data_IF_769104159755
#
_entry.id   IF_769104159755
#
_cell.length_a   1.000
_cell.length_b   1.000
_cell.length_c   1.000
_cell.angle_alpha   90.00
_cell.angle_beta   90.00
_cell.angle_gamma   90.00
#
_symmetry.space_group_name_H-M   'P 1'
#
loop_
_entity.id
_entity.type
_entity.pdbx_description
1 polymer ?
#
# COMPACT_ATOMS: atom_id res chain seq x y z
N UNK A 1 9.82 -12.50 -2.70
CA UNK A 1 8.16 -11.78 -1.36
C UNK A 1 9.03 -11.47 -0.41
N UNK A 2 9.51 -12.36 0.44
CA UNK A 2 10.36 -11.83 2.10
C UNK A 2 10.82 -10.31 2.12
N UNK A 3 11.10 -9.41 1.20
CA UNK A 3 11.33 -8.58 1.29
C UNK A 3 13.07 -8.31 1.42
N UNK A 4 13.88 -9.64 1.20
CA UNK A 4 14.95 -9.47 1.62
C UNK A 4 15.39 -9.52 -0.07
N UNK A 5 16.65 -8.56 -0.28
CA UNK A 5 17.56 -8.13 -0.44
C UNK A 5 18.54 -9.72 -1.35
N UNK A 6 18.73 -9.91 -2.46
CA UNK A 6 19.71 -10.80 -3.10
C UNK A 6 21.16 -10.29 -3.61
N UNK A 7 22.19 -10.86 -2.98
CA UNK A 7 23.37 -10.48 -4.00
C UNK A 7 23.15 -11.51 -5.06
N UNK A 8 24.76 -10.91 -6.40
CA UNK A 8 24.59 -11.43 -7.19
C UNK A 8 24.39 -13.24 -7.28
N UNK A 9 25.48 -13.90 -6.31
CA UNK A 9 25.73 -14.77 -5.81
C UNK A 9 24.65 -15.87 -5.46
N UNK A 10 23.74 -14.94 -4.73
CA UNK A 10 22.23 -16.01 -4.07
C UNK A 10 21.13 -15.84 -5.54
N UNK A 11 21.34 -15.23 -6.75
CA UNK A 11 20.45 -15.13 -8.20
C UNK A 11 20.26 -16.60 -8.93
N UNK A 12 19.20 -16.77 -8.99
CA UNK A 12 19.00 -17.99 -9.91
C UNK A 12 18.58 -17.62 -11.63
N UNK A 13 18.38 -16.06 -12.13
CA UNK A 13 18.09 -15.87 -13.55
C UNK A 13 18.68 -14.67 -13.79
N UNK A 14 18.67 -14.85 -15.24
CA UNK A 14 19.48 -13.12 -15.38
C UNK A 14 19.06 -12.37 -15.49
N UNK A 15 17.45 -12.23 -15.46
CA UNK A 15 17.06 -10.62 -15.19
C UNK A 15 17.81 -10.49 -13.47
N UNK A 16 17.64 -10.93 -12.93
CA UNK A 16 17.70 -11.26 -10.84
C UNK A 16 19.13 -11.54 -10.85
N UNK A 17 19.98 -11.80 -12.07
CA UNK A 17 21.64 -11.45 -12.02
C UNK A 17 21.93 -9.97 -11.80
N UNK A 18 21.07 -9.26 -13.39
CA UNK A 18 21.59 -8.02 -13.68
C UNK A 18 20.51 -7.02 -12.75
N UNK A 19 20.01 -7.19 -12.13
CA UNK A 19 19.38 -6.26 -10.77
C UNK A 19 20.32 -6.38 -9.82
N UNK A 20 20.82 -7.44 -9.40
CA UNK A 20 21.49 -7.88 -8.15
C UNK A 20 23.14 -7.12 -8.47
N UNK A 21 23.23 -6.93 -9.09
CA UNK A 21 24.93 -6.52 -9.72
C UNK A 21 24.73 -5.08 -9.25
N UNK A 22 23.29 -4.10 -8.87
CA UNK A 22 23.13 -2.89 -8.07
C UNK A 22 22.75 -3.31 -6.92
N UNK A 23 23.11 -4.78 -6.61
CA UNK A 23 22.83 -4.69 -4.76
C UNK A 23 24.42 -4.91 -4.09
N UNK A 24 24.80 -4.38 -2.86
CA UNK A 24 25.94 -4.29 -2.62
C UNK A 24 25.44 -4.17 -0.55
N UNK A 25 26.70 -4.56 -0.11
CA UNK A 25 26.93 -4.37 1.05
C UNK A 25 27.43 -3.19 1.80
N UNK A 26 27.28 -2.43 2.87
CA UNK A 26 27.60 -1.13 3.40
C UNK A 26 27.31 -1.07 4.84
N UNK A 27 28.27 -1.71 5.36
CA UNK A 27 28.42 -2.02 6.96
C UNK A 27 28.00 -3.75 7.14
N UNK A 28 26.95 -3.53 7.91
CA UNK A 28 25.67 -4.72 7.66
C UNK A 28 24.47 -4.90 7.12
N UNK A 29 24.28 -3.72 6.50
CA UNK A 29 23.19 -3.88 6.12
C UNK A 29 23.32 -3.81 3.87
N UNK A 30 21.80 -4.36 3.07
CA UNK A 30 21.88 -4.46 1.92
C UNK A 30 21.68 -3.35 1.60
N UNK A 31 21.91 -3.00 0.74
CA UNK A 31 21.59 -1.83 -0.65
C UNK A 31 21.45 -1.82 -1.53
N UNK A 32 20.46 -1.50 -2.35
CA UNK A 32 20.05 -1.57 -4.10
C UNK A 32 20.35 -0.04 -4.25
N UNK A 33 21.42 0.27 -5.25
CA UNK A 33 21.72 1.66 -5.97
C UNK A 33 20.68 1.95 -7.08
N UNK A 34 19.25 2.57 -6.75
CA UNK A 34 18.83 2.91 -7.66
C UNK A 34 19.58 3.93 -8.88
N UNK A 35 20.23 5.06 -8.51
CA UNK A 35 20.57 5.91 -9.56
C UNK A 35 22.17 6.30 -8.80
N UNK A 36 22.90 6.82 -9.22
CA UNK A 36 24.43 7.19 -9.25
C UNK A 36 24.85 8.36 -10.56
N UNK A 37 25.24 9.55 -9.92
CA UNK A 37 26.11 10.33 -10.39
C UNK A 37 27.25 10.57 -9.99
N UNK A 38 28.11 11.41 -10.58
CA UNK A 38 29.57 11.84 -10.01
C UNK A 38 29.35 12.61 -8.13
N UNK A 39 28.39 12.98 -8.17
CA UNK A 39 27.91 14.10 -6.57
C UNK A 39 27.32 12.98 -5.65
N UNK A 40 26.22 12.25 -6.14
CA UNK A 40 25.19 11.80 -5.47
C UNK A 40 24.50 10.61 -5.61
N UNK A 41 24.64 9.44 -4.52
CA UNK A 41 24.14 8.18 -5.08
C UNK A 41 22.29 8.15 -4.21
N UNK A 42 21.67 7.70 -4.92
CA UNK A 42 19.99 7.05 -4.36
C UNK A 42 20.36 5.74 -4.41
N UNK A 43 20.19 5.50 -2.59
CA UNK A 43 20.18 4.00 -2.52
C UNK A 43 18.63 3.95 -1.92
N UNK A 44 17.88 2.35 -2.38
CA UNK A 44 16.82 1.86 -1.16
C UNK A 44 17.86 0.85 -0.42
N UNK A 45 17.34 0.75 1.18
CA UNK A 45 18.17 -0.32 1.72
C UNK A 45 17.34 -1.60 2.18
N UNK A 46 17.83 -2.01 3.12
CA UNK A 46 16.89 -3.14 3.44
C UNK A 46 15.87 -2.49 4.54
N UNK A 47 16.58 -1.91 5.25
CA UNK A 47 15.61 -1.26 6.18
C UNK A 47 14.50 -0.44 5.47
N UNK A 48 14.33 0.07 4.26
CA UNK A 48 13.60 0.83 3.28
C UNK A 48 12.49 -0.32 2.70
N UNK A 49 12.79 -1.32 2.28
CA UNK A 49 12.03 -2.41 2.28
C UNK A 49 11.41 -2.95 3.24
N UNK A 50 11.84 -2.60 4.38
CA UNK A 50 11.20 -3.51 5.87
C UNK A 50 9.78 -2.18 6.19
N UNK A 51 10.82 -0.88 6.31
CA UNK A 51 9.07 -0.11 5.91
C UNK A 51 7.89 0.19 5.52
N UNK A 52 8.39 -0.06 3.94
CA UNK A 52 7.49 -0.48 3.59
C UNK A 52 6.85 -1.57 3.00
N UNK A 53 6.97 -2.84 3.69
CA UNK A 53 6.60 -4.01 4.18
C UNK A 53 5.32 -4.43 5.45
N UNK A 54 5.79 -2.73 6.55
CA UNK A 54 4.82 -2.68 7.38
C UNK A 54 4.04 -1.90 7.16
N UNK A 55 4.21 -0.28 6.65
CA UNK A 55 3.19 0.49 5.79
C UNK A 55 2.07 -0.16 4.96
N UNK A 56 2.62 -1.17 3.82
CA UNK A 56 1.75 -1.73 3.00
C UNK A 56 0.52 -2.70 3.83
N UNK A 57 1.75 -3.66 4.72
CA UNK A 57 1.08 -4.72 5.32
C UNK A 57 -0.44 -4.48 6.21
N UNK A 58 -0.36 -3.08 7.08
CA UNK A 58 -1.09 -2.14 7.81
C UNK A 58 -2.29 -1.65 7.06
N UNK A 59 -2.10 -1.68 5.71
CA UNK A 59 -3.01 -1.20 4.70
C UNK A 59 -3.84 -2.11 4.49
N UNK A 60 -3.39 -3.57 3.48
CA UNK A 60 -3.69 -4.25 3.41
C UNK A 60 -4.83 -5.58 4.30
N UNK A 61 -4.09 -5.06 6.15
CA UNK A 61 -4.74 -5.77 6.87
C UNK A 61 -6.24 -5.10 7.50
N UNK A 62 -6.04 -4.01 7.20
CA UNK A 62 -6.98 -2.99 7.88
C UNK A 62 -8.20 -3.55 6.85
N UNK A 63 -8.22 -3.52 5.35
CA UNK A 63 -8.94 -3.97 4.33
C UNK A 63 -9.44 -5.04 4.36
N UNK A 64 -8.41 -5.94 4.55
CA UNK A 64 -9.02 -7.58 5.01
C UNK A 64 -9.82 -8.07 5.55
N UNK A 65 -9.53 -7.51 7.20
CA UNK A 65 -9.89 -7.17 8.31
C UNK A 65 -11.47 -6.41 8.22
N UNK A 66 -11.51 -5.27 7.69
CA UNK A 66 -13.11 -4.76 7.54
C UNK A 66 -14.25 -5.56 6.44
N UNK A 67 -13.66 -6.09 5.35
CA UNK A 67 -14.33 -6.90 4.68
C UNK A 67 -14.74 -8.40 5.51
N UNK A 68 -13.75 -9.12 6.37
CA UNK A 68 -14.38 -10.05 7.30
C UNK A 68 -15.59 -9.58 8.14
N UNK A 69 -15.17 -8.76 8.68
CA UNK A 69 -16.47 -7.78 9.43
C UNK A 69 -17.57 -7.12 9.20
N UNK A 70 -17.53 -7.10 7.40
CA UNK A 70 -18.88 -6.71 7.15
C UNK A 70 -19.49 -8.00 6.28
N UNK A 71 -18.89 -9.24 6.66
CA UNK A 71 -18.98 -10.68 5.65
C UNK A 71 -18.79 -10.55 4.08
N UNK A 72 -18.08 -10.06 3.53
CA UNK A 72 -17.75 -9.78 2.07
C UNK A 72 -16.01 -9.62 1.66
N UNK A 73 -16.70 -10.16 0.33
CA UNK A 73 -15.29 -11.15 -0.30
C UNK A 73 -14.67 -9.80 -1.60
N UNK A 74 -14.18 -9.73 -2.08
CA UNK A 74 -13.31 -8.96 -3.32
C UNK A 74 -14.11 -8.69 -4.17
N UNK A 75 -14.97 -9.80 -4.65
CA UNK A 75 -16.18 -9.58 -5.73
C UNK A 75 -16.92 -8.94 -5.40
N UNK A 76 -17.21 -8.61 -4.15
CA UNK A 76 -18.83 -8.02 -3.54
C UNK A 76 -18.75 -6.69 -3.87
N UNK A 77 -17.25 -5.68 -3.49
CA UNK A 77 -16.87 -4.68 -3.78
C UNK A 77 -16.82 -4.38 -5.15
N UNK A 78 -18.30 -3.27 -5.32
CA UNK A 78 -18.17 -2.87 -6.46
C UNK A 78 -17.24 -1.50 -7.03
N UNK A 79 -16.41 -0.53 -6.15
CA UNK A 79 -16.13 0.04 -6.62
C UNK A 79 -14.85 0.39 -5.12
N UNK A 80 -13.58 0.83 -5.92
CA UNK A 80 -12.58 1.15 -4.67
C UNK A 80 -11.89 2.72 -5.06
N UNK A 81 -12.75 3.06 -4.48
CA UNK A 81 -11.92 4.46 -4.71
C UNK A 81 -10.73 5.09 -3.78
N UNK A 82 -9.64 5.06 -4.29
CA UNK A 82 -8.49 5.85 -3.75
C UNK A 82 -7.90 6.95 -3.52
N UNK A 83 -7.90 7.21 -2.46
CA UNK A 83 -7.88 9.11 -2.12
C UNK A 83 -6.42 9.24 -1.24
N UNK A 84 -6.38 10.66 -1.76
CA UNK A 84 -5.18 11.10 -0.97
C UNK A 84 -4.47 11.64 -1.80
N UNK A 85 -2.97 12.41 -1.17
CA UNK A 85 -1.69 13.06 -2.41
C UNK A 85 -0.94 11.81 -2.54
N UNK A 86 -0.85 10.93 -1.68
CA UNK A 86 0.20 9.64 -2.76
C UNK A 86 -1.05 8.84 -3.74
N UNK A 87 -2.10 8.95 -3.73
CA UNK A 87 -2.51 8.09 -4.65
C UNK A 87 -2.60 8.55 -6.00
N UNK A 88 -2.15 9.95 -6.39
CA UNK A 88 -2.05 10.98 -7.62
C UNK A 88 -1.34 10.03 -8.65
N UNK A 89 -0.14 9.23 -7.90
CA UNK A 89 0.99 8.91 -8.67
C UNK A 89 1.04 7.25 -8.45
N UNK A 90 0.14 6.72 -7.41
CA UNK A 90 -0.12 5.05 -7.30
C UNK A 90 -0.74 4.41 -8.46
N UNK A 91 0.00 3.93 -9.26
CA UNK A 91 -0.19 3.01 -10.52
C UNK A 91 -0.80 1.36 -9.62
N UNK A 92 -2.60 1.43 -9.91
CA UNK A 92 -3.01 0.40 -9.30
C UNK A 92 -2.57 -0.87 -9.69
N UNK A 93 -1.95 -1.37 -11.03
CA UNK A 93 -1.59 -2.20 -11.23
C UNK A 93 -0.27 -2.62 -10.14
N UNK A 94 0.39 -1.97 -9.80
CA UNK A 94 1.59 -2.05 -9.45
C UNK A 94 0.73 -2.30 -7.66
N UNK A 95 0.42 -1.50 -7.54
CA UNK A 95 -0.38 -1.53 -5.82
C UNK A 95 -1.39 -2.75 -5.87
N UNK A 96 -1.61 -3.63 -6.77
CA UNK A 96 -2.29 -5.07 -6.36
C UNK A 96 -0.97 -5.98 -6.72
N UNK A 97 -0.22 -5.83 -7.50
CA UNK A 97 0.97 -6.80 -7.68
C UNK A 97 1.69 -6.62 -6.45
N UNK A 98 1.96 -5.18 -5.65
CA UNK A 98 3.04 -5.46 -4.32
C UNK A 98 2.12 -6.19 -3.28
N UNK A 99 1.07 -6.58 -3.02
CA UNK A 99 -0.28 -5.93 -2.19
C UNK A 99 -0.14 -4.95 -0.96
N UNK A 100 -0.79 -4.14 -1.83
CA UNK A 100 -1.12 -2.70 -0.67
C UNK A 100 -2.19 -2.95 -0.53
N UNK A 101 -2.88 -3.18 -1.69
CA UNK A 101 -4.55 -3.41 -1.76
C UNK A 101 -4.76 -4.67 -1.74
N UNK A 102 -5.99 -5.47 -1.57
CA UNK A 102 -6.23 -6.79 -1.86
C UNK A 102 -6.33 -6.74 -3.64
N UNK A 103 -6.58 -7.85 -3.73
CA UNK A 103 -7.04 -8.26 -5.48
C UNK A 103 -8.51 -8.15 -5.89
N UNK A 104 -8.48 -6.65 -5.85
CA UNK A 104 -9.83 -6.23 -6.66
C UNK A 104 -9.79 -6.17 -8.04
N UNK A 105 -10.45 -6.23 -9.31
CA UNK A 105 -10.60 -6.31 -10.19
C UNK A 105 -10.14 -4.61 -10.28
N UNK A 106 -9.57 -4.35 -11.37
CA UNK A 106 -8.43 -3.21 -12.07
C UNK A 106 -9.15 -2.49 -12.35
N UNK A 107 -10.46 -2.66 -12.82
CA UNK A 107 -11.06 -1.66 -13.72
C UNK A 107 -12.12 -0.98 -12.45
N UNK A 108 -12.50 -1.84 -11.02
CA UNK A 108 -13.21 -1.18 -10.10
C UNK A 108 -12.51 -0.10 -8.85
N UNK A 109 -10.80 -0.12 -9.81
CA UNK A 109 -10.22 1.05 -8.60
C UNK A 109 -9.86 2.55 -9.63
N UNK A 110 -10.31 3.10 -8.39
CA UNK A 110 -10.37 4.68 -9.51
C UNK A 110 -9.58 5.76 -8.06
N UNK A 111 -8.95 6.48 -9.03
CA UNK A 111 -8.01 7.86 -8.51
C UNK A 111 -9.05 8.65 -8.31
N UNK A 112 -9.22 9.28 -6.99
CA UNK A 112 -10.17 10.28 -6.49
C UNK A 112 -9.38 11.73 -6.67
N UNK A 113 -8.47 12.14 -6.61
CA UNK A 113 -7.67 12.79 -5.99
C UNK A 113 -7.30 13.00 -4.52
N UNK A 114 -7.43 14.50 -3.95
CA UNK A 114 -7.67 14.39 -2.60
C UNK A 114 -9.24 14.93 -2.20
N UNK A 115 -9.43 13.86 -1.90
CA UNK A 115 -11.09 13.83 -1.26
C UNK A 115 -11.01 14.68 -0.22
N UNK A 116 -10.16 14.59 1.01
CA UNK A 116 -10.61 15.82 2.21
C UNK A 116 -10.16 16.76 1.90
N UNK A 117 -9.49 17.35 0.47
CA UNK A 117 -9.59 19.07 -0.15
C UNK A 117 -10.55 19.02 -1.20
N UNK A 118 -11.24 18.08 -1.76
CA UNK A 118 -12.61 18.52 -2.82
C UNK A 118 -14.00 18.68 -1.79
N UNK A 119 -13.46 18.02 -0.83
CA UNK A 119 -14.70 18.10 0.34
C UNK A 119 -15.10 19.03 1.02
N UNK A 120 -13.50 19.62 1.68
CA UNK A 120 -13.85 20.72 2.34
C UNK A 120 -13.95 22.03 1.12
N UNK A 121 -13.61 21.81 0.02
CA UNK A 121 -13.86 23.00 -0.99
C UNK A 121 -15.42 22.83 -1.24
N UNK A 122 -15.86 21.63 -1.48
CA UNK A 122 -17.56 21.64 -1.35
C UNK A 122 -18.28 22.14 -0.12
N UNK A 123 -17.87 21.79 0.90
CA UNK A 123 -18.44 21.91 2.04
C UNK A 123 -18.38 23.60 2.47
N UNK A 124 -17.55 24.12 2.37
CA UNK A 124 -17.16 25.56 2.12
C UNK A 124 -18.48 26.35 0.81
N UNK A 125 -18.41 26.05 -0.33
CA UNK A 125 -18.91 26.32 -1.05
C UNK A 125 -20.31 26.42 -1.43
N UNK A 126 -20.65 25.55 -0.38
CA UNK A 126 -22.34 24.73 -0.70
C UNK A 126 -22.55 23.98 0.46
N UNK A 127 -23.47 25.01 1.46
CA UNK A 127 -24.32 24.79 2.28
C UNK A 127 -25.03 23.36 2.78
N UNK A 128 -25.71 22.85 1.32
CA UNK A 128 -26.50 21.29 1.18
C UNK A 128 -25.47 20.47 0.87
N UNK A 129 -23.88 20.46 0.91
CA UNK A 129 -23.07 19.75 0.78
C UNK A 129 -22.15 19.72 2.06
N UNK A 130 -22.30 20.43 2.52
CA UNK A 130 -22.11 20.76 4.13
C UNK A 130 -22.91 19.77 5.01
N UNK A 131 -24.10 19.59 4.80
CA UNK A 131 -24.96 19.23 5.47
C UNK A 131 -25.06 17.73 5.75
N UNK A 132 -24.49 17.56 4.05
CA UNK A 132 -24.76 16.02 3.71
C UNK A 132 -23.36 15.21 4.19
N UNK A 133 -22.22 16.14 4.18
CA UNK A 133 -21.35 15.49 4.92
C UNK A 133 -21.19 14.98 6.43
N UNK A 134 -22.30 16.13 7.20
CA UNK A 134 -22.60 15.94 8.57
C UNK A 134 -23.54 14.48 8.67
N UNK A 135 -24.52 14.61 7.88
CA UNK A 135 -25.54 13.11 7.46
C UNK A 135 -24.40 11.90 7.51
N UNK A 136 -23.67 12.02 6.16
CA UNK A 136 -22.55 10.95 6.47
C UNK A 136 -21.72 10.42 7.51
N UNK A 137 -21.39 11.79 8.21
CA UNK A 137 -20.44 11.10 9.39
C UNK A 137 -21.57 10.56 10.55
N UNK A 138 -22.77 10.50 10.73
CA UNK A 138 -23.28 10.13 11.60
C UNK A 138 -23.77 8.62 11.45
N UNK A 139 -23.39 8.68 9.90
CA UNK A 139 -23.63 7.10 9.24
C UNK A 139 -22.23 6.17 9.76
N UNK A 140 -21.35 7.28 9.64
CA UNK A 140 -19.80 5.87 9.96
C UNK A 140 -19.84 5.33 11.03
N UNK A 141 -19.47 4.07 11.11
CA UNK A 141 -18.88 3.13 11.89
C UNK A 141 -17.78 3.20 12.44
N UNK A 142 -17.02 3.39 13.39
CA UNK A 142 -15.53 2.70 13.56
C UNK A 142 -15.86 1.97 14.25
N UNK A 143 -14.69 0.86 13.38
CA UNK A 143 -14.02 -0.79 13.72
C UNK A 143 -12.98 -0.49 14.45
N UNK A 144 -12.46 -0.57 15.82
CA UNK A 144 -11.33 -1.24 16.32
C UNK A 144 -10.48 -2.46 16.15
N UNK A 145 -9.67 -2.21 14.86
CA UNK A 145 -8.87 -3.34 14.60
C UNK A 145 -7.91 -4.04 15.30
N UNK A 146 -7.06 -2.88 16.50
CA UNK A 146 -5.81 -3.45 16.82
C UNK A 146 -6.77 -3.77 18.12
N UNK A 147 -7.65 -4.19 18.46
CA UNK A 147 -7.88 -5.47 19.71
C UNK A 147 -8.21 -6.42 19.16
N UNK A 148 -8.21 -6.83 17.89
CA UNK A 148 -9.18 -8.33 16.97
C UNK A 148 -7.98 -8.93 17.58
N UNK A 149 -8.25 -10.38 17.95
CA UNK A 149 -7.68 -11.27 18.24
C UNK A 149 -7.09 -12.13 16.48
N UNK A 150 -7.76 -11.30 15.35
CA UNK A 150 -7.10 -11.89 14.18
C UNK A 150 -6.05 -11.17 13.26
N UNK A 151 -6.22 -9.55 14.44
CA UNK A 151 -5.34 -8.89 13.46
C UNK A 151 -4.09 -9.31 13.15
N UNK A 152 -3.06 -9.79 14.74
CA UNK A 152 -1.53 -9.86 14.08
C UNK A 152 -1.47 -10.74 13.34
N UNK A 153 -1.79 -11.90 13.38
CA UNK A 153 -1.89 -12.92 12.35
C UNK A 153 -1.67 -12.33 10.62
N UNK A 154 -3.41 -11.62 10.67
CA UNK A 154 -3.59 -10.86 9.37
C UNK A 154 -2.52 -9.74 8.94
N UNK A 155 -1.87 -9.21 9.57
CA UNK A 155 -0.70 -8.50 10.07
C UNK A 155 0.23 -9.04 9.45
N UNK A 156 0.91 -9.80 9.83
CA UNK A 156 1.99 -10.36 9.92
C UNK A 156 1.98 -11.01 8.05
N UNK A 157 1.00 -11.98 7.86
CA UNK A 157 0.78 -12.15 6.36
C UNK A 157 0.67 -11.43 5.22
N UNK A 158 0.03 -10.24 5.65
CA UNK A 158 0.25 -9.24 4.88
C UNK A 158 1.63 -8.05 4.65
N UNK A 159 2.46 -8.69 5.97
CA UNK A 159 3.90 -8.45 5.29
C UNK A 159 4.49 -8.81 3.80
N UNK A 160 4.21 -9.97 3.47
CA UNK A 160 4.82 -10.57 2.31
C UNK A 160 4.46 -9.68 1.09
N UNK A 161 5.60 -9.18 0.28
CA UNK A 161 5.22 -8.85 -1.23
C UNK A 161 4.62 -9.83 -2.23
N UNK A 162 3.10 -9.38 -2.49
CA UNK A 162 2.21 -10.02 -3.34
C UNK A 162 0.85 -10.62 -2.76
N UNK A 163 0.37 -11.69 -3.62
CA UNK A 163 -0.45 -12.19 -3.43
C UNK A 163 -0.26 -13.66 -3.87
N UNK A 164 -0.12 -15.09 -3.14
CA UNK A 164 0.09 -16.36 -3.58
C UNK A 164 0.77 -16.18 -5.29
#
# INVERSE_FOLDING_TARGET
RKGRMLLPSETGSSLAAELAQRVRVRGEEREFVVSRNEETEITLTQQDVRELQLAKGAIRAGIELLMKEADINTGDVQEVLLSGVFGNYINREKAVILGLIPPFPLERIHFIGNGAMDGALRALLNLEERRRADEISAQVHHVELSGRADFEETFLRCLELGFE
#
